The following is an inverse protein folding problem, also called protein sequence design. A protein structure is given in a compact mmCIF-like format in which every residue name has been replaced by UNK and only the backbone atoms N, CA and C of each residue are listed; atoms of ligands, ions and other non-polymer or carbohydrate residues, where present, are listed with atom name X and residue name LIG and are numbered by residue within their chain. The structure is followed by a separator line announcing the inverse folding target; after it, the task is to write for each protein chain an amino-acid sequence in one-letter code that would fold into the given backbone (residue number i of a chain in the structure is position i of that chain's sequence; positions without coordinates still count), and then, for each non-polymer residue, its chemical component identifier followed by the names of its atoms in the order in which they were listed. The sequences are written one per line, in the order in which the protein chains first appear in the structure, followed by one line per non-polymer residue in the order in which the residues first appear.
data_IF_691989922624
#
_entry.id   IF_691989922624
#
_cell.length_a   1.000
_cell.length_b   1.000
_cell.length_c   1.000
_cell.angle_alpha   90.00
_cell.angle_beta   90.00
_cell.angle_gamma   90.00
#
_symmetry.space_group_name_H-M   'P 1'
#
loop_
_entity.id
_entity.type
_entity.pdbx_description
1 polymer ?
#
# COMPACT_ATOMS: atom_id res chain seq x y z
N UNK A 1 15.67 -19.79 11.26
CA UNK A 1 15.40 -19.25 9.79
C UNK A 1 15.89 -18.02 10.16
N UNK A 2 17.15 -17.83 10.08
CA UNK A 2 17.79 -16.27 10.37
C UNK A 2 16.75 -15.12 10.30
N UNK A 3 17.11 -14.09 11.13
CA UNK A 3 16.08 -12.75 11.26
C UNK A 3 16.06 -12.30 10.14
N UNK A 4 17.46 -12.00 9.86
CA UNK A 4 17.71 -10.77 8.43
C UNK A 4 17.00 -11.76 7.61
N UNK A 5 16.87 -13.18 7.15
CA UNK A 5 16.43 -13.47 5.97
C UNK A 5 14.96 -13.51 5.76
N UNK A 6 14.61 -13.85 7.15
CA UNK A 6 13.05 -13.59 7.28
C UNK A 6 12.67 -11.97 6.89
N UNK A 7 13.41 -10.81 7.39
CA UNK A 7 12.91 -9.65 6.82
C UNK A 7 13.55 -9.47 5.68
N UNK A 8 14.01 -9.78 4.62
CA UNK A 8 14.97 -9.95 4.01
C UNK A 8 13.53 -10.23 2.38
N UNK A 9 13.13 -11.65 3.34
CA UNK A 9 11.83 -12.34 2.61
C UNK A 9 10.58 -11.90 2.36
N UNK A 10 10.45 -11.21 3.62
CA UNK A 10 8.97 -9.87 3.76
C UNK A 10 9.18 -9.01 2.82
N UNK A 11 10.18 -8.28 3.02
CA UNK A 11 10.97 -6.97 2.28
C UNK A 11 10.44 -7.55 0.89
N UNK A 12 11.12 -8.40 0.16
CA UNK A 12 10.65 -9.01 -1.11
C UNK A 12 9.43 -9.31 -1.71
N UNK A 13 8.48 -9.89 -0.84
CA UNK A 13 6.94 -10.19 -1.18
C UNK A 13 6.62 -9.12 -1.11
N UNK A 14 6.71 -8.38 -0.06
CA UNK A 14 6.19 -6.51 -0.42
C UNK A 14 6.63 -6.17 -1.15
N UNK A 15 7.14 -5.60 -2.01
CA UNK A 15 7.91 -5.21 -2.92
C UNK A 15 7.36 -5.80 -4.36
N UNK A 16 6.97 -7.41 -4.13
CA UNK A 16 6.25 -7.87 -5.34
C UNK A 16 5.07 -6.97 -5.31
N UNK A 17 3.94 -7.51 -4.47
CA UNK A 17 2.85 -6.58 -4.25
C UNK A 17 2.36 -5.36 -5.02
N UNK A 18 3.71 -4.90 -4.29
CA UNK A 18 3.64 -3.50 -4.72
C UNK A 18 3.39 -3.00 -5.72
N UNK A 19 4.30 -3.71 -6.48
CA UNK A 19 4.96 -3.51 -8.23
C UNK A 19 3.50 -4.37 -8.58
N UNK A 20 3.03 -5.40 -8.71
CA UNK A 20 2.05 -6.05 -9.59
C UNK A 20 0.68 -5.10 -9.44
N UNK A 21 0.20 -4.48 -7.96
CA UNK A 21 -0.41 -3.41 -7.68
C UNK A 21 -0.07 -2.33 -8.65
N UNK A 22 0.93 -1.81 -8.64
CA UNK A 22 1.06 -0.41 -9.62
C UNK A 22 0.91 -0.64 -10.55
N UNK A 23 1.12 -1.84 -11.40
CA UNK A 23 1.01 -1.93 -12.83
C UNK A 23 -0.45 -2.61 -13.29
N UNK A 24 -1.73 -3.08 -12.13
CA UNK A 24 -2.71 -3.23 -12.15
C UNK A 24 -3.21 -1.47 -12.75
N UNK A 25 -3.17 -0.66 -11.43
CA UNK A 25 -3.49 0.70 -11.75
C UNK A 25 -3.05 1.08 -12.56
N UNK A 26 -2.35 1.38 -13.29
CA UNK A 26 -1.45 1.77 -14.70
C UNK A 26 -2.03 0.95 -15.82
N UNK A 27 -2.30 0.10 -15.73
CA UNK A 27 -3.14 -0.36 -16.91
C UNK A 27 -4.72 -0.22 -16.91
N UNK A 28 -5.09 -0.56 -16.18
CA UNK A 28 -6.83 0.09 -15.35
C UNK A 28 -6.53 1.60 -16.02
N UNK A 29 -5.71 2.83 -15.39
CA UNK A 29 -5.92 3.98 -15.94
C UNK A 29 -5.50 4.55 -17.43
N UNK A 30 -4.87 3.65 -17.69
CA UNK A 30 -4.44 3.88 -19.54
C UNK A 30 -6.11 3.23 -20.16
N UNK A 31 -6.95 2.63 -19.80
CA UNK A 31 -8.16 2.46 -20.46
C UNK A 31 -9.26 2.29 -20.29
N UNK A 32 -9.27 2.72 -18.79
CA UNK A 32 -10.94 3.22 -18.28
C UNK A 32 -10.92 4.59 -17.36
N UNK A 33 -9.33 5.27 -16.71
CA UNK A 33 -9.32 6.47 -16.20
C UNK A 33 -9.53 7.53 -16.94
N UNK A 34 -9.63 7.48 -17.94
CA UNK A 34 -9.61 9.20 -18.57
C UNK A 34 -10.54 9.63 -18.66
N UNK A 35 -11.78 8.97 -18.39
CA UNK A 35 -13.32 9.62 -18.25
C UNK A 35 -13.81 9.99 -17.17
N UNK A 36 -14.47 10.72 -16.71
CA UNK A 36 -14.94 11.62 -15.43
C UNK A 36 -15.08 10.58 -14.33
N UNK A 37 -15.60 9.64 -15.08
CA UNK A 37 -16.00 7.90 -14.28
C UNK A 37 -14.72 7.29 -13.53
N UNK A 38 -13.53 7.48 -14.61
CA UNK A 38 -12.36 6.97 -14.18
C UNK A 38 -11.78 8.19 -13.27
N UNK A 39 -11.44 9.10 -13.56
CA UNK A 39 -11.57 9.94 -12.58
C UNK A 39 -11.69 10.10 -10.86
N UNK A 40 -13.51 9.90 -11.16
CA UNK A 40 -13.76 10.14 -10.02
C UNK A 40 -13.18 8.58 -8.74
N UNK A 41 -13.07 7.56 -9.83
CA UNK A 41 -12.74 6.13 -8.96
C UNK A 41 -11.31 6.53 -8.52
N UNK A 42 -10.46 7.29 -9.43
CA UNK A 42 -8.87 7.48 -9.11
C UNK A 42 -8.99 8.33 -8.04
N UNK A 43 -9.66 9.49 -7.44
CA UNK A 43 -9.66 9.98 -6.64
C UNK A 43 -10.38 9.07 -5.00
N UNK A 44 -11.10 8.49 -5.44
CA UNK A 44 -11.53 7.75 -4.40
C UNK A 44 -10.61 6.82 -3.98
N UNK A 45 -9.92 6.03 -4.66
CA UNK A 45 -8.57 5.08 -4.93
C UNK A 45 -7.64 5.38 -3.97
N UNK A 46 -6.98 6.68 -4.58
CA UNK A 46 -5.83 8.04 -3.85
C UNK A 46 -6.51 8.13 -1.97
N UNK A 47 -7.97 8.73 -2.18
CA UNK A 47 -8.07 8.62 -0.84
C UNK A 47 -7.94 7.43 -0.41
N UNK A 48 -8.41 6.24 -0.65
CA UNK A 48 -8.17 5.03 0.41
C UNK A 48 -6.59 4.78 0.78
N UNK A 49 -5.90 5.02 -0.59
CA UNK A 49 -4.41 4.81 -0.13
C UNK A 49 -3.88 5.70 0.32
N UNK A 50 -4.04 7.09 0.63
CA UNK A 50 -3.58 8.02 1.16
C UNK A 50 -4.13 7.91 3.09
N UNK A 51 -5.38 7.39 3.15
CA UNK A 51 -6.08 7.13 4.65
C UNK A 51 -5.08 5.81 5.39
N UNK A 52 -5.07 5.09 4.31
CA UNK A 52 -4.59 3.43 5.18
C UNK A 52 -2.75 3.84 5.00
N UNK A 53 -2.69 4.80 4.38
CA UNK A 53 -0.99 5.61 4.49
C UNK A 53 -0.96 6.09 6.10
N UNK A 54 -2.02 6.85 5.71
CA UNK A 54 -1.50 8.46 7.25
C UNK A 54 -1.86 7.22 8.57
N UNK A 55 -3.37 6.31 8.33
CA UNK A 55 -3.42 5.35 9.63
C UNK A 55 -2.09 4.40 10.12
N UNK A 56 -1.23 3.97 9.19
CA UNK A 56 -0.62 3.00 9.20
C UNK A 56 1.21 3.63 9.71
N UNK A 57 1.26 4.59 9.62
CA UNK A 57 2.35 6.25 9.68
C UNK A 57 1.91 6.37 11.42
N UNK A 58 0.78 6.83 11.80
CA UNK A 58 -0.04 7.45 12.89
C UNK A 58 0.38 6.40 13.65
N UNK A 59 0.10 4.59 13.77
CA UNK A 59 0.57 3.50 14.48
C UNK A 59 1.64 3.31 14.55
N UNK A 60 2.79 3.48 13.42
CA UNK A 60 4.30 3.65 13.86
C UNK A 60 4.67 4.27 14.64
N UNK A 61 4.15 5.85 14.63
CA UNK A 61 4.65 6.75 15.19
C UNK A 61 4.31 6.73 16.98
N UNK A 62 3.25 5.99 17.61
CA UNK A 62 2.61 5.59 18.34
C UNK A 62 3.69 4.48 19.16
N UNK A 63 4.01 3.82 18.10
CA UNK A 63 4.61 2.62 18.61
C UNK A 63 6.38 3.04 18.88
N UNK A 64 6.99 3.62 18.00
CA UNK A 64 8.32 4.25 18.28
C UNK A 64 7.94 5.09 19.43
N UNK A 65 6.93 5.74 19.65
CA UNK A 65 7.15 6.65 21.38
C UNK A 65 6.93 5.94 22.86
N UNK A 66 6.85 4.47 22.27
CA UNK A 66 6.38 3.37 23.30
C UNK A 66 7.47 2.52 23.77
N UNK A 67 8.12 1.99 22.64
CA UNK A 67 8.95 0.75 22.51
C UNK A 67 9.89 1.42 22.04
N UNK A 68 11.71 0.73 22.71
CA UNK A 68 13.00 1.01 21.94
C UNK A 68 13.01 0.12 20.94
N UNK A 69 12.25 0.14 19.71
CA UNK A 69 11.80 -0.99 17.99
C UNK A 69 14.23 -0.36 17.49
N UNK A 70 14.61 -1.52 17.42
CA UNK A 70 15.89 -1.95 16.60
C UNK A 70 15.35 -1.16 15.01
N UNK A 71 16.36 -0.49 14.49
CA UNK A 71 15.87 0.25 13.52
C UNK A 71 15.89 -0.53 12.31
N UNK A 72 15.48 -1.97 12.26
CA UNK A 72 14.80 -3.08 10.99
C UNK A 72 14.24 -3.11 11.13
N UNK A 73 13.38 -3.32 12.80
CA UNK A 73 11.78 -3.85 12.78
C UNK A 73 11.54 -2.16 12.41
N UNK A 74 11.48 -1.40 12.52
CA UNK A 74 10.87 0.10 12.05
C UNK A 74 11.10 0.30 10.51
N UNK A 75 12.23 -0.81 9.74
CA UNK A 75 12.19 -0.30 8.26
C UNK A 75 11.27 -1.61 7.95
N UNK A 76 11.16 -2.77 8.24
CA UNK A 76 10.08 -3.78 8.10
C UNK A 76 8.92 -3.36 7.92
N UNK A 77 8.39 -2.27 9.15
CA UNK A 77 7.11 -2.17 9.07
C UNK A 77 6.70 -0.86 8.35
N UNK A 78 7.64 0.31 7.95
CA UNK A 78 7.04 1.37 6.91
C UNK A 78 7.34 0.83 5.71
N UNK A 79 7.73 -0.03 5.36
CA UNK A 79 7.46 -0.93 3.86
C UNK A 79 6.79 -1.90 4.02
N UNK A 80 5.83 -2.43 4.79
CA UNK A 80 5.01 -2.97 5.27
C UNK A 80 3.72 -2.48 5.24
N UNK A 81 3.44 -1.16 5.32
CA UNK A 81 2.42 -0.12 5.44
C UNK A 81 2.46 0.50 3.84
N UNK A 82 3.33 1.08 3.52
CA UNK A 82 3.35 0.92 2.17
C UNK A 82 2.93 0.30 1.32
N UNK A 83 2.97 -0.97 1.46
CA UNK A 83 2.44 -2.12 0.31
C UNK A 83 1.30 -2.51 0.68
N UNK A 84 0.47 -2.49 1.95
CA UNK A 84 -0.39 -2.55 2.22
C UNK A 84 -1.71 -1.24 1.53
N UNK A 85 -0.94 0.19 1.77
CA UNK A 85 -1.88 1.33 1.42
C UNK A 85 -2.39 0.83 -0.83
N UNK A 86 -0.61 0.41 -1.17
CA UNK A 86 -1.15 0.08 -2.32
C UNK A 86 -2.11 -0.91 -2.37
N UNK A 87 -1.97 -1.84 -2.23
CA UNK A 87 -2.75 -3.09 -2.30
C UNK A 87 -4.19 -2.90 -1.84
N UNK A 88 -4.48 -2.17 -0.74
CA UNK A 88 -5.69 -1.26 -0.41
C UNK A 88 -6.33 -0.50 -1.45
N UNK A 89 -5.13 0.49 -2.18
CA UNK A 89 -5.98 1.02 -3.61
C UNK A 89 -6.54 -0.02 -4.35
N UNK A 90 -5.31 -0.57 -4.99
CA UNK A 90 -5.78 -1.63 -5.96
C UNK A 90 -7.12 -2.24 -5.52
N UNK A 91 -7.42 -2.66 -4.85
CA UNK A 91 -8.44 -3.58 -3.88
C UNK A 91 -9.74 -2.56 -4.27
N UNK A 92 -9.66 -1.47 -3.56
CA UNK A 92 -11.13 -0.71 -3.89
C UNK A 92 -11.25 -0.22 -5.18
N UNK A 93 -10.22 0.00 -6.49
CA UNK A 93 -10.29 0.03 -8.11
C UNK A 93 -10.95 -1.06 -8.16
N UNK A 94 -10.41 -1.92 -7.86
CA UNK A 94 -11.51 -3.08 -8.46
C UNK A 94 -12.76 -3.61 -7.67
N UNK A 95 -13.11 -3.01 -6.64
CA UNK A 95 -14.19 -2.79 -5.84
C UNK A 95 -15.27 -2.17 -6.70
N UNK A 96 -14.77 -0.51 -6.62
CA UNK A 96 -15.25 0.59 -7.31
C UNK A 96 -15.61 0.41 -9.14
N UNK A 97 -14.97 -0.20 -9.45
CA UNK A 97 -15.12 -0.38 -11.14
C UNK A 97 -15.92 -1.56 -11.01
N UNK A 98 -16.47 -2.37 -9.97
CA UNK A 98 -17.74 -3.59 -10.23
C UNK A 98 -19.05 -2.52 -10.15
N UNK A 99 -18.82 -0.94 -9.05
CA UNK A 99 -20.16 -0.04 -9.07
C UNK A 99 -20.82 0.75 -9.34
N UNK A 100 -19.28 1.24 -10.49
CA UNK A 100 -19.58 2.48 -11.46
C UNK A 100 -19.30 1.75 -13.04
#
# INVERSE_FOLDING_TARGET
MDMNVLNGTISVIVLALTFASACLQWWWYKREGGDERGKLISLKCTNIMFGTLVIGIAVLLSLDGSLYFTKQWFKIMLVSIIGLSMVAGTLSLLVLRRKY
#
